data_IF_618055953641
#
_entry.id   IF_618055953641
#
_cell.length_a   1.000
_cell.length_b   1.000
_cell.length_c   1.000
_cell.angle_alpha   90.00
_cell.angle_beta   90.00
_cell.angle_gamma   90.00
#
_symmetry.space_group_name_H-M   'P 1'
#
loop_
_entity.id
_entity.type
_entity.pdbx_description
1 polymer ?
#
# COMPACT_ATOMS: atom_id res chain seq x y z
N UNK A 1 -14.87 0.83 -17.66
CA UNK A 1 -14.79 -0.51 -17.21
C UNK A 1 -13.85 0.09 -16.32
N UNK A 2 -13.72 0.44 -15.30
CA UNK A 2 -12.59 0.84 -14.18
C UNK A 2 -12.35 -0.59 -13.34
N UNK A 3 -10.91 -1.33 -13.57
CA UNK A 3 -10.61 -2.08 -13.70
C UNK A 3 -10.38 -2.69 -11.96
N UNK A 4 -10.95 -3.17 -11.51
CA UNK A 4 -10.86 -3.25 -10.03
C UNK A 4 -9.21 -3.81 -9.84
N UNK A 5 -8.53 -3.11 -9.15
CA UNK A 5 -6.96 -3.43 -8.68
C UNK A 5 -7.30 -4.06 -7.50
N UNK A 6 -7.24 -4.91 -7.06
CA UNK A 6 -6.53 -5.82 -5.93
C UNK A 6 -5.67 -5.26 -5.47
N UNK A 7 -5.30 -4.16 -4.81
CA UNK A 7 -4.45 -3.71 -3.68
C UNK A 7 -3.85 -4.76 -2.77
N UNK A 8 -3.27 -5.16 -3.18
CA UNK A 8 -2.45 -6.53 -2.30
C UNK A 8 -1.87 -5.18 -1.38
N UNK A 9 -2.45 -5.15 -0.18
CA UNK A 9 -1.36 -4.89 1.19
C UNK A 9 -0.24 -5.82 1.48
N UNK A 10 1.09 -5.21 1.06
CA UNK A 10 2.07 -5.91 1.52
C UNK A 10 2.77 -4.86 2.36
N UNK A 11 2.82 -5.34 3.74
CA UNK A 11 3.37 -5.06 4.83
C UNK A 11 4.76 -5.00 4.74
N UNK A 12 5.79 -3.81 4.99
CA UNK A 12 6.89 -3.59 5.20
C UNK A 12 7.76 -3.74 6.66
N UNK A 13 8.74 -4.77 6.60
CA UNK A 13 9.22 -4.66 7.58
C UNK A 13 10.53 -3.98 7.77
N UNK A 14 11.19 -3.24 8.87
CA UNK A 14 12.19 -2.57 9.02
C UNK A 14 13.52 -3.17 8.49
N UNK A 15 13.03 -4.54 8.40
CA UNK A 15 14.52 -5.10 7.24
C UNK A 15 14.50 -4.52 5.78
N UNK A 16 12.94 -4.92 5.50
CA UNK A 16 12.98 -4.16 4.27
C UNK A 16 13.84 -3.21 3.92
N UNK A 17 13.15 -2.22 4.23
CA UNK A 17 12.95 -0.67 4.25
C UNK A 17 14.92 -0.41 4.29
N UNK A 18 15.41 -0.74 5.15
CA UNK A 18 16.42 -0.98 5.31
C UNK A 18 17.26 -1.60 4.31
N UNK A 19 17.07 -2.64 3.72
CA UNK A 19 17.58 -3.17 2.40
C UNK A 19 17.06 -2.14 1.24
N UNK A 20 16.33 -1.49 1.17
CA UNK A 20 15.77 -0.44 0.12
C UNK A 20 16.80 0.73 0.14
N UNK A 21 17.00 0.80 1.73
CA UNK A 21 18.07 2.36 1.90
C UNK A 21 19.30 2.16 1.04
N UNK A 22 19.65 0.78 1.64
CA UNK A 22 20.84 0.59 1.46
C UNK A 22 21.29 0.00 -0.53
N UNK A 23 20.27 -0.32 -0.99
CA UNK A 23 20.19 -0.20 -2.51
C UNK A 23 20.05 0.83 -3.36
N UNK A 24 19.18 2.12 -2.49
CA UNK A 24 19.36 3.29 -3.29
C UNK A 24 20.70 4.13 -2.83
N UNK A 25 21.09 4.22 -1.96
CA UNK A 25 22.55 4.65 -1.52
C UNK A 25 23.76 4.44 -2.32
N UNK A 26 23.67 2.92 -2.68
CA UNK A 26 24.79 2.39 -3.56
C UNK A 26 24.72 2.61 -4.58
N UNK A 27 25.07 3.32 -5.69
CA UNK A 27 25.11 3.33 -6.99
C UNK A 27 25.45 2.02 -7.78
N UNK A 28 25.86 0.91 -7.11
CA UNK A 28 26.32 -0.68 -7.79
C UNK A 28 25.40 -1.20 -7.16
N UNK A 29 24.60 -1.56 -8.23
CA UNK A 29 23.43 -2.41 -8.17
C UNK A 29 23.56 -4.32 -7.98
N UNK A 30 25.23 -4.34 -7.86
CA UNK A 30 25.74 -5.31 -7.78
C UNK A 30 26.19 -6.25 -6.66
N UNK A 31 26.56 -5.48 -5.18
CA UNK A 31 27.06 -5.44 -4.19
C UNK A 31 26.15 -6.67 -3.51
N UNK A 32 24.53 -6.43 -3.19
CA UNK A 32 23.75 -6.93 -2.35
C UNK A 32 22.43 -7.85 -3.20
N UNK A 33 23.26 -8.43 -4.23
CA UNK A 33 22.01 -9.49 -4.26
C UNK A 33 21.71 -10.42 -3.54
N UNK A 34 22.17 -10.90 -2.55
CA UNK A 34 21.65 -11.40 -1.04
C UNK A 34 21.04 -10.55 0.08
N UNK A 35 19.64 -10.72 -0.17
CA UNK A 35 18.47 -10.85 1.26
C UNK A 35 19.34 -10.91 2.64
N UNK A 36 19.69 -12.39 2.43
CA UNK A 36 20.27 -12.53 4.18
C UNK A 36 21.82 -11.62 4.37
N UNK A 37 22.34 -11.35 3.46
CA UNK A 37 23.20 -10.48 4.00
C UNK A 37 23.17 -9.05 4.59
N UNK A 38 22.13 -8.43 3.68
CA UNK A 38 21.42 -7.45 4.38
C UNK A 38 20.56 -7.50 5.32
N UNK A 39 19.95 -8.74 5.56
CA UNK A 39 19.77 -9.44 7.13
C UNK A 39 20.73 -9.02 8.10
N UNK A 40 21.74 -9.65 7.68
CA UNK A 40 22.98 -9.79 8.51
C UNK A 40 23.15 -8.34 9.04
N UNK A 41 23.21 -7.40 7.89
CA UNK A 41 23.42 -6.09 8.35
C UNK A 41 23.12 -5.03 8.94
N UNK A 42 21.38 -4.83 8.59
CA UNK A 42 20.73 -4.76 9.78
C UNK A 42 20.66 -5.42 11.11
N UNK A 43 21.08 -6.83 11.24
CA UNK A 43 21.03 -6.97 12.72
C UNK A 43 22.27 -6.59 13.38
N UNK A 44 23.38 -5.91 12.66
CA UNK A 44 24.57 -5.49 13.21
C UNK A 44 24.58 -3.48 13.69
N UNK A 45 23.76 -3.32 12.60
CA UNK A 45 23.41 -1.82 13.50
C UNK A 45 23.08 -1.21 14.80
N UNK A 46 23.25 -0.22 14.99
CA UNK A 46 23.09 0.22 16.47
C UNK A 46 21.91 0.16 16.91
N UNK A 47 21.56 0.45 18.02
CA UNK A 47 20.04 -0.22 18.07
C UNK A 47 19.35 1.15 18.24
N UNK A 48 20.14 1.98 17.68
CA UNK A 48 19.19 4.06 17.24
C UNK A 48 18.93 3.57 16.06
N UNK A 49 19.62 3.21 15.25
CA UNK A 49 19.10 3.35 13.35
C UNK A 49 18.10 2.28 13.33
N UNK A 50 18.51 0.69 14.56
CA UNK A 50 17.36 -0.13 14.26
C UNK A 50 16.00 0.09 14.50
N UNK A 51 16.01 0.98 15.52
CA UNK A 51 14.13 1.81 16.29
C UNK A 51 13.96 2.60 15.43
N UNK A 52 14.97 3.53 14.65
CA UNK A 52 14.32 4.55 13.25
C UNK A 52 13.67 3.48 11.91
N UNK A 53 14.77 2.51 11.36
CA UNK A 53 14.09 1.79 10.78
C UNK A 53 12.45 1.21 10.81
N UNK A 54 12.64 0.85 12.45
CA UNK A 54 11.15 0.42 13.17
C UNK A 54 10.03 1.57 13.15
N UNK A 55 10.44 2.51 13.70
CA UNK A 55 9.30 3.88 13.85
C UNK A 55 9.08 4.17 12.18
N UNK A 56 9.72 3.95 11.07
CA UNK A 56 9.59 3.90 9.74
C UNK A 56 8.39 3.46 9.11
N UNK A 57 8.55 1.82 9.71
CA UNK A 57 8.23 0.97 8.84
C UNK A 57 6.55 1.01 9.57
N UNK A 58 6.48 1.27 11.08
CA UNK A 58 5.33 1.53 11.32
C UNK A 58 4.47 2.53 11.31
N UNK A 59 5.20 3.48 10.52
CA UNK A 59 4.62 5.03 10.21
C UNK A 59 4.05 4.89 8.74
N UNK A 60 4.77 3.89 7.66
CA UNK A 60 5.00 3.67 6.55
C UNK A 60 2.84 2.65 6.70
N UNK A 61 3.43 1.60 7.42
CA UNK A 61 2.57 0.55 7.53
C UNK A 61 0.89 0.79 7.72
N UNK A 62 1.16 1.61 9.07
CA UNK A 62 -0.30 2.71 9.03
C UNK A 62 -0.87 3.54 8.27
N UNK A 63 -0.15 4.20 7.44
CA UNK A 63 -0.62 5.15 6.29
C UNK A 63 -1.17 4.25 5.02
N UNK A 64 -0.52 3.03 5.03
CA UNK A 64 -1.12 2.16 3.97
C UNK A 64 -1.92 1.33 4.83
N UNK A 65 -1.88 0.83 5.61
CA UNK A 65 -3.88 0.38 6.31
C UNK A 65 -4.70 1.84 6.25
N UNK A 66 -4.56 3.03 6.21
CA UNK A 66 -5.58 4.18 6.17
C UNK A 66 -6.36 4.30 4.81
N UNK A 67 -5.21 4.25 3.87
CA UNK A 67 -5.30 4.28 2.76
C UNK A 67 -5.99 2.90 2.11
N UNK A 68 -5.71 1.99 2.48
CA UNK A 68 -6.65 1.11 2.07
C UNK A 68 -7.78 0.99 2.38
N UNK A 69 -8.23 0.90 3.71
CA UNK A 69 -9.42 0.90 4.29
C UNK A 69 -10.20 2.33 4.02
N UNK A 70 -9.87 3.47 3.01
CA UNK A 70 -10.64 4.78 2.63
C UNK A 70 -10.60 4.18 1.08
N UNK A 71 -10.03 3.12 0.26
CA UNK A 71 -10.38 2.92 -1.10
C UNK A 71 -11.69 2.00 -1.00
N UNK A 72 -11.65 1.09 0.54
CA UNK A 72 -12.49 -0.11 0.83
C UNK A 72 -13.72 0.60 0.75
N UNK A 73 -13.83 2.21 1.36
CA UNK A 73 -14.77 2.70 1.33
C UNK A 73 -15.27 3.26 0.70
N UNK A 74 -14.76 4.04 0.00
CA UNK A 74 -14.53 4.63 -1.59
C UNK A 74 -15.45 3.39 -2.96
N UNK A 75 -15.08 2.36 -2.35
CA UNK A 75 -15.72 1.48 -3.75
C UNK A 75 -16.83 1.07 -3.42
N UNK A 76 -17.02 0.72 -1.98
CA UNK A 76 -18.62 0.64 -1.48
C UNK A 76 -19.91 1.68 -1.90
N UNK A 77 -19.08 3.18 -1.33
CA UNK A 77 -19.91 3.89 -2.08
C UNK A 77 -20.43 4.18 -3.36
N UNK A 78 -19.51 3.79 -4.22
CA UNK A 78 -19.82 3.98 -5.86
C UNK A 78 -20.66 2.77 -6.29
N UNK A 79 -20.34 1.54 -5.34
CA UNK A 79 -21.20 0.59 -5.84
C UNK A 79 -23.02 1.04 -5.38
N UNK A 80 -23.16 1.56 -4.22
CA UNK A 80 -24.26 2.05 -4.24
C UNK A 80 -24.80 3.33 -4.76
N UNK A 81 -23.92 4.13 -5.43
CA UNK A 81 -24.83 5.28 -6.38
C UNK A 81 -25.23 4.80 -7.80
N UNK A 82 -24.75 4.34 -7.83
CA UNK A 82 -24.72 3.27 -9.35
C UNK A 82 -26.70 2.27 -9.08
N UNK A 83 -26.55 1.72 -8.06
CA UNK A 83 -27.78 1.40 -7.84
C UNK A 83 -28.94 1.99 -7.53
N UNK A 84 -28.32 3.15 -7.20
CA UNK A 84 -29.81 4.73 -6.94
C UNK A 84 -30.11 5.13 -8.44
N UNK A 85 -29.20 5.35 -9.22
CA UNK A 85 -29.10 6.11 -10.55
C UNK A 85 -30.32 4.88 -11.19
N UNK A 86 -29.65 3.56 -11.20
CA UNK A 86 -30.45 2.16 -12.16
C UNK A 86 -31.98 2.30 -12.12
N UNK A 87 -32.58 3.05 -10.96
CA UNK A 87 -34.40 2.86 -10.41
C UNK A 87 -34.81 4.26 -11.01
N UNK A 88 -34.58 4.69 -11.55
CA UNK A 88 -35.36 6.21 -12.07
C UNK A 88 -35.24 6.72 -13.65
N UNK A 89 -35.48 4.97 -13.98
CA UNK A 89 -35.95 5.07 -15.64
C UNK A 89 -37.05 4.11 -15.78
N UNK A 90 -38.25 4.49 -15.00
CA UNK A 90 -39.70 4.07 -15.37
C UNK A 90 -40.60 4.86 -15.65
N UNK A 91 -41.28 5.82 -15.88
CA UNK A 91 -42.05 6.72 -16.23
C UNK A 91 -42.22 6.63 -18.15
N UNK A 92 -42.08 5.81 -18.95
CA UNK A 92 -43.20 6.27 -20.14
C UNK A 92 -44.52 5.90 -19.69
N UNK A 93 -45.50 7.30 -19.29
CA UNK A 93 -46.89 7.15 -20.15
C UNK A 93 -47.43 8.21 -20.33
N UNK A 94 -47.18 8.67 -22.33
CA UNK A 94 -48.03 8.60 -22.84
C UNK A 94 -49.38 9.17 -22.79
N UNK A 95 -49.68 9.98 -23.76
CA UNK A 95 -51.05 10.18 -24.15
C UNK A 95 -51.75 12.02 -23.92
N UNK A 96 -52.13 12.48 -25.06
CA UNK A 96 -52.95 13.35 -25.24
C UNK A 96 -53.25 14.67 -24.82
#
# INVERSE_FOLDING_TARGET
MLRRSTVRVVFMSPVDLYALDQRGSMLSYTQYGDASALTRSYQRCSPAERLRYAERAEALNDEVARTARLEKHALLHTDTDVAMHSGSSSSSSSIQ
#
